data_IF_926582123467
#
_entry.id   IF_926582123467
#
_cell.length_a   1.000
_cell.length_b   1.000
_cell.length_c   1.000
_cell.angle_alpha   90.00
_cell.angle_beta   90.00
_cell.angle_gamma   90.00
#
_symmetry.space_group_name_H-M   'P 1'
#
loop_
_entity.id
_entity.type
_entity.pdbx_description
1 polymer ?
#
# COMPACT_ATOMS: atom_id res chain seq x y z
N UNK A 1 -4.35 10.33 -22.76
CA UNK A 1 -2.94 11.25 -22.64
C UNK A 1 -2.19 9.58 -22.21
N UNK A 2 -1.44 9.28 -23.38
CA UNK A 2 -0.28 8.09 -22.52
C UNK A 2 0.82 9.35 -22.13
N UNK A 3 0.89 9.04 -20.68
CA UNK A 3 1.88 9.70 -19.77
C UNK A 3 3.29 8.75 -20.46
N UNK A 4 4.30 9.62 -20.90
CA UNK A 4 5.58 8.97 -21.45
C UNK A 4 6.21 8.56 -19.69
N UNK A 5 6.91 7.49 -19.65
CA UNK A 5 7.98 6.74 -18.87
C UNK A 5 8.43 7.70 -18.33
N UNK A 6 9.11 8.59 -18.38
CA UNK A 6 9.84 9.91 -17.62
C UNK A 6 8.66 10.66 -16.55
N UNK A 7 7.37 11.38 -17.39
CA UNK A 7 6.40 11.98 -16.35
C UNK A 7 5.83 10.72 -15.58
N UNK A 8 5.55 9.62 -15.53
CA UNK A 8 5.55 8.68 -14.19
C UNK A 8 6.73 8.39 -13.46
N UNK A 9 7.77 8.72 -13.31
CA UNK A 9 9.07 8.30 -12.49
C UNK A 9 8.91 9.63 -12.37
N UNK A 10 8.80 11.05 -12.59
CA UNK A 10 9.01 12.12 -12.08
C UNK A 10 7.66 12.90 -11.27
N UNK A 11 6.00 12.05 -11.39
CA UNK A 11 5.51 11.97 -10.78
C UNK A 11 5.67 10.93 -9.10
N UNK A 12 6.52 9.86 -9.68
CA UNK A 12 6.81 9.27 -8.64
C UNK A 12 7.57 9.59 -7.17
N UNK A 13 8.72 10.20 -7.86
CA UNK A 13 9.53 11.03 -7.21
C UNK A 13 9.05 12.51 -6.26
N UNK A 14 8.36 13.47 -7.07
CA UNK A 14 7.42 14.07 -6.08
C UNK A 14 6.46 13.43 -4.86
N UNK A 15 5.91 12.35 -4.96
CA UNK A 15 4.93 11.83 -4.28
C UNK A 15 6.13 11.15 -3.22
N UNK A 16 7.46 11.11 -3.54
CA UNK A 16 8.20 10.36 -2.72
C UNK A 16 8.70 11.60 -1.29
N UNK A 17 8.77 12.53 -1.97
CA UNK A 17 9.41 13.76 -1.54
C UNK A 17 8.26 14.91 -0.77
N UNK A 18 6.87 13.90 -1.14
CA UNK A 18 6.06 14.85 -0.24
C UNK A 18 5.62 14.26 0.86
N UNK A 19 6.29 12.26 0.77
CA UNK A 19 5.72 11.43 1.93
C UNK A 19 6.87 12.42 3.04
N UNK A 20 8.20 12.52 2.65
CA UNK A 20 9.10 13.11 3.38
C UNK A 20 8.58 14.32 4.03
N UNK A 21 8.27 15.44 3.27
CA UNK A 21 7.61 16.54 4.18
C UNK A 21 6.49 16.34 5.33
N UNK A 22 5.62 14.95 5.16
CA UNK A 22 4.82 14.55 5.96
C UNK A 22 5.45 13.95 7.66
N UNK A 23 6.34 14.07 7.31
CA UNK A 23 7.14 12.95 8.32
C UNK A 23 7.27 11.91 7.86
N UNK A 24 6.76 11.17 7.38
CA UNK A 24 6.50 9.65 6.61
C UNK A 24 7.82 9.14 6.13
N UNK A 25 8.31 8.17 6.87
CA UNK A 25 9.80 7.70 5.99
C UNK A 25 9.10 6.31 5.00
N UNK A 26 9.65 6.96 3.84
CA UNK A 26 9.30 6.37 2.56
C UNK A 26 9.14 4.58 2.78
N UNK A 27 10.69 4.62 2.98
CA UNK A 27 11.04 2.92 3.10
C UNK A 27 10.67 2.13 4.52
N UNK A 28 10.25 2.94 5.20
CA UNK A 28 10.07 2.34 6.36
C UNK A 28 11.12 1.40 7.03
N UNK A 29 10.71 0.76 8.35
CA UNK A 29 11.51 -0.38 9.22
C UNK A 29 10.70 -1.32 9.13
N UNK A 30 11.38 -2.45 9.81
CA UNK A 30 10.59 -3.66 9.64
C UNK A 30 9.32 -3.88 10.76
N UNK A 31 8.31 -4.42 9.32
CA UNK A 31 6.94 -4.16 10.42
C UNK A 31 6.65 -5.96 10.54
N UNK A 32 5.88 -5.50 11.82
CA UNK A 32 5.60 -7.17 12.43
C UNK A 32 4.01 -7.54 11.52
N UNK A 33 4.40 -8.85 10.81
CA UNK A 33 3.02 -9.33 10.64
C UNK A 33 2.50 -10.61 10.99
N UNK A 34 1.20 -10.71 11.27
CA UNK A 34 0.76 -11.67 11.94
C UNK A 34 0.66 -13.04 11.22
N UNK A 35 1.92 -12.77 9.81
CA UNK A 35 1.88 -13.69 9.02
C UNK A 35 1.55 -13.91 7.47
N UNK A 36 1.85 -14.69 6.89
CA UNK A 36 1.39 -14.33 5.08
C UNK A 36 -0.31 -13.89 4.98
N UNK A 37 -0.32 -13.21 3.51
CA UNK A 37 -1.59 -13.04 2.85
C UNK A 37 -2.60 -14.62 3.21
N UNK A 38 -2.11 -15.57 2.83
CA UNK A 38 -2.53 -16.67 2.57
C UNK A 38 -3.18 -17.21 3.78
N UNK A 39 -2.55 -17.25 4.81
CA UNK A 39 -3.10 -17.42 6.34
C UNK A 39 -3.88 -16.45 6.91
N UNK A 40 -3.40 -14.79 6.78
CA UNK A 40 -4.69 -14.37 7.08
C UNK A 40 -6.10 -14.72 6.47
N UNK A 41 -6.25 -15.04 5.22
CA UNK A 41 -7.43 -15.07 4.38
C UNK A 41 -7.81 -17.03 5.15
N UNK A 42 -7.04 -17.88 5.50
CA UNK A 42 -7.29 -18.81 5.96
C UNK A 42 -8.02 -19.48 7.05
N UNK A 43 -7.68 -17.94 8.32
CA UNK A 43 -7.26 -17.57 9.87
C UNK A 43 -8.64 -16.80 9.69
N UNK A 44 -9.59 -16.37 9.02
CA UNK A 44 -10.42 -15.45 9.18
C UNK A 44 -11.54 -15.70 9.31
N UNK A 45 -11.68 -14.91 10.80
CA UNK A 45 -13.14 -15.20 11.76
C UNK A 45 -13.49 -13.78 12.16
N UNK A 46 -14.92 -13.95 11.94
CA UNK A 46 -15.84 -12.81 12.81
C UNK A 46 -14.87 -11.92 14.17
N UNK A 47 -14.40 -10.67 13.96
CA UNK A 47 -13.53 -9.83 15.24
C UNK A 47 -12.71 -10.46 15.53
N UNK A 48 -11.78 -11.24 14.41
CA UNK A 48 -10.04 -11.47 14.30
C UNK A 48 -9.50 -10.07 13.62
N UNK A 49 -8.15 -9.70 14.45
CA UNK A 49 -7.68 -8.62 13.74
C UNK A 49 -6.14 -9.34 12.62
N UNK A 50 -5.60 -8.80 11.89
CA UNK A 50 -4.77 -9.37 11.61
C UNK A 50 -3.73 -8.28 10.98
N UNK A 51 -2.44 -8.01 11.02
CA UNK A 51 -1.65 -7.60 10.50
C UNK A 51 -0.91 -7.45 9.11
N UNK A 52 -0.88 -7.41 8.64
CA UNK A 52 -0.33 -7.53 6.58
C UNK A 52 0.26 -6.71 5.75
N UNK A 53 1.24 -7.02 5.53
CA UNK A 53 1.96 -6.23 4.18
C UNK A 53 2.36 -7.28 3.11
N UNK A 54 2.19 -6.30 1.95
CA UNK A 54 2.13 -6.31 0.33
C UNK A 54 2.20 -5.50 -0.26
N UNK A 55 2.27 -6.05 -2.04
CA UNK A 55 2.70 -4.92 -2.79
C UNK A 55 1.32 -4.49 -3.04
N UNK A 56 0.94 -3.39 -3.02
CA UNK A 56 -0.38 -2.68 -4.16
C UNK A 56 -0.09 -2.91 -5.62
N UNK A 57 -1.16 -3.65 -6.16
CA UNK A 57 -1.39 -3.92 -7.33
C UNK A 57 -2.23 -3.60 -8.13
N UNK A 58 -3.58 -2.96 -7.45
CA UNK A 58 -4.60 -2.07 -7.72
C UNK A 58 -5.11 -1.32 -6.71
N UNK A 59 -5.32 -0.34 -7.02
CA UNK A 59 -6.23 0.27 -6.01
C UNK A 59 -8.07 1.12 -6.90
N UNK A 60 -8.51 1.39 -6.19
CA UNK A 60 -9.93 2.05 -6.26
C UNK A 60 -10.36 2.62 -5.40
N UNK A 61 -10.33 4.12 -5.22
CA UNK A 61 -11.13 5.34 -4.80
C UNK A 61 -12.72 5.35 -4.77
N UNK A 62 -13.19 5.38 -3.95
CA UNK A 62 -14.84 5.44 -3.54
C UNK A 62 -15.26 6.45 -2.61
N UNK A 63 -14.55 7.85 -3.07
CA UNK A 63 -15.15 9.02 -1.71
C UNK A 63 -14.50 8.37 -0.32
N UNK A 64 -15.44 8.14 0.68
CA UNK A 64 -15.21 8.32 1.52
C UNK A 64 -14.49 5.93 2.26
N UNK A 65 -14.51 5.25 0.75
CA UNK A 65 -14.00 3.94 0.87
C UNK A 65 -13.04 4.11 -0.49
N UNK A 66 -11.61 3.23 0.20
CA UNK A 66 -10.72 3.04 -0.28
C UNK A 66 -10.54 1.32 -0.65
N UNK A 67 -10.44 0.43 -1.75
CA UNK A 67 -10.44 -0.41 -2.17
C UNK A 67 -8.78 -0.74 -2.24
N UNK A 68 -7.91 -1.74 -1.78
CA UNK A 68 -6.42 -1.98 -2.19
C UNK A 68 -6.59 -3.45 -2.57
N UNK A 69 -5.73 -3.51 -3.25
CA UNK A 69 -5.57 -5.24 -3.71
C UNK A 69 -4.10 -5.40 -3.35
N UNK A 70 -3.38 -6.32 -2.53
CA UNK A 70 -2.46 -6.47 -1.61
C UNK A 70 -1.66 -8.05 -2.18
N UNK A 71 -0.82 -8.14 -2.76
CA UNK A 71 0.16 -9.28 -3.30
C UNK A 71 1.21 -9.38 -2.16
#
# INVERSE_FOLDING_TARGET
MEQTESELLALRREKLAALEKLGVAPFGAAFETSGDIAHAREKFADGASFRIAGRISAHRDMGKSHFVDLK
#
